data_IF_603371697158
#
_entry.id   IF_603371697158
#
_cell.length_a   1.000
_cell.length_b   1.000
_cell.length_c   1.000
_cell.angle_alpha   90.00
_cell.angle_beta   90.00
_cell.angle_gamma   90.00
#
_symmetry.space_group_name_H-M   'P 1'
#
loop_
_entity.id
_entity.type
_entity.pdbx_description
1 polymer ?
#
# COMPACT_ATOMS: atom_id res chain seq x y z
N UNK A 1 -20.95 25.85 -34.11
CA UNK A 1 -22.00 26.50 -35.05
C UNK A 1 -21.69 27.76 -35.60
N UNK A 2 -22.20 28.63 -34.72
CA UNK A 2 -22.35 30.32 -34.16
C UNK A 2 -21.11 30.90 -35.06
N UNK A 3 -19.82 30.15 -34.72
CA UNK A 3 -18.23 30.97 -35.58
C UNK A 3 -18.72 30.86 -37.03
N UNK A 4 -19.38 29.75 -37.65
CA UNK A 4 -19.68 29.71 -38.87
C UNK A 4 -20.83 30.19 -39.54
N UNK A 5 -21.96 31.07 -38.28
CA UNK A 5 -22.68 31.32 -39.12
C UNK A 5 -22.51 32.95 -39.16
N UNK A 6 -21.60 33.34 -38.15
CA UNK A 6 -20.90 35.40 -37.67
C UNK A 6 -20.58 35.79 -38.99
N UNK A 7 -19.83 34.87 -39.89
CA UNK A 7 -18.96 35.01 -40.89
C UNK A 7 -17.94 35.28 -40.08
N UNK A 8 -16.62 36.26 -40.79
CA UNK A 8 -15.68 36.72 -40.77
C UNK A 8 -15.80 37.42 -39.66
N UNK A 9 -14.46 37.55 -38.57
CA UNK A 9 -13.98 38.68 -37.79
C UNK A 9 -14.05 40.18 -38.75
N UNK A 10 -15.00 41.22 -38.34
CA UNK A 10 -14.70 42.52 -38.63
C UNK A 10 -13.32 42.74 -38.32
N UNK A 11 -12.60 43.83 -39.15
CA UNK A 11 -11.67 44.88 -38.45
C UNK A 11 -12.06 45.86 -37.30
N UNK A 12 -11.39 45.33 -36.37
CA UNK A 12 -11.26 46.46 -35.11
C UNK A 12 -11.77 45.33 -33.74
N UNK A 13 -12.35 44.06 -33.67
CA UNK A 13 -12.47 43.28 -32.86
C UNK A 13 -10.98 42.84 -32.34
N UNK A 14 -11.09 42.68 -30.98
CA UNK A 14 -9.56 41.67 -30.35
C UNK A 14 -9.64 40.25 -31.07
N UNK A 15 -8.15 39.59 -31.17
CA UNK A 15 -8.03 38.52 -31.19
C UNK A 15 -8.91 37.32 -29.98
N UNK A 16 -8.43 37.68 -29.30
CA UNK A 16 -9.60 37.08 -28.33
C UNK A 16 -10.80 37.15 -27.71
N UNK A 17 -11.84 37.54 -28.78
CA UNK A 17 -12.94 37.10 -28.92
C UNK A 17 -14.13 36.10 -28.83
N UNK A 18 -14.78 36.46 -27.99
CA UNK A 18 -15.82 35.20 -28.08
C UNK A 18 -17.30 35.84 -29.09
N UNK A 19 -17.97 34.59 -29.47
CA UNK A 19 -19.41 35.21 -29.95
C UNK A 19 -20.67 34.71 -29.21
N UNK A 20 -21.44 35.29 -28.45
CA UNK A 20 -22.66 34.66 -27.41
C UNK A 20 -23.67 35.19 -27.85
N UNK A 21 -24.62 34.64 -27.64
CA UNK A 21 -25.80 35.19 -28.07
C UNK A 21 -27.03 36.54 -27.38
N UNK A 22 -27.57 37.19 -28.01
CA UNK A 22 -27.79 38.60 -27.18
C UNK A 22 -29.22 37.66 -26.33
N UNK A 23 -30.17 37.03 -26.72
CA UNK A 23 -31.30 36.39 -25.98
C UNK A 23 -30.81 35.57 -25.43
N UNK A 24 -29.72 34.97 -24.92
CA UNK A 24 -29.37 33.71 -24.06
C UNK A 24 -29.40 32.38 -24.40
N UNK A 25 -30.45 32.45 -25.28
CA UNK A 25 -31.31 31.32 -25.97
C UNK A 25 -29.96 30.61 -27.06
N UNK A 26 -29.23 29.26 -26.68
CA UNK A 26 -28.19 28.94 -26.97
C UNK A 26 -28.48 28.35 -28.70
N UNK A 27 -29.59 27.82 -28.51
CA UNK A 27 -30.78 27.32 -29.84
C UNK A 27 -30.90 28.33 -31.09
N UNK A 28 -30.81 29.41 -30.81
CA UNK A 28 -31.31 30.48 -31.98
C UNK A 28 -29.88 30.86 -32.58
N UNK A 29 -29.71 29.98 -33.39
CA UNK A 29 -28.67 30.77 -34.69
C UNK A 29 -28.53 32.04 -35.45
N UNK A 30 -29.55 32.32 -35.23
CA UNK A 30 -29.66 33.32 -36.33
C UNK A 30 -28.82 34.35 -36.28
N UNK A 31 -28.51 34.86 -37.57
CA UNK A 31 -26.88 36.11 -37.37
C UNK A 31 -27.46 36.96 -36.38
N UNK A 32 -28.46 37.66 -36.55
CA UNK A 32 -29.04 38.66 -35.72
C UNK A 32 -29.37 38.99 -34.47
N UNK A 33 -29.39 37.12 -33.64
CA UNK A 33 -29.02 37.01 -32.67
C UNK A 33 -27.63 36.62 -31.39
N UNK A 34 -26.26 36.96 -32.98
CA UNK A 34 -25.32 36.81 -32.12
C UNK A 34 -24.50 38.27 -32.30
N UNK A 35 -23.81 38.20 -31.36
CA UNK A 35 -22.74 39.02 -30.98
C UNK A 35 -21.31 38.67 -30.73
N UNK A 36 -20.72 39.51 -30.84
CA UNK A 36 -18.66 39.61 -30.16
C UNK A 36 -19.09 40.51 -29.50
N UNK A 37 -18.21 39.76 -28.05
CA UNK A 37 -17.85 40.14 -27.11
C UNK A 37 -16.41 39.93 -26.70
N UNK A 38 -15.58 40.86 -26.32
CA UNK A 38 -14.45 41.01 -25.51
C UNK A 38 -14.44 39.58 -24.83
N UNK A 39 -13.44 38.78 -24.62
CA UNK A 39 -12.99 37.78 -24.01
C UNK A 39 -12.92 37.87 -22.37
N UNK A 40 -11.88 38.85 -22.19
CA UNK A 40 -11.48 39.73 -20.73
C UNK A 40 -12.61 40.67 -20.33
N UNK A 41 -13.37 40.99 -20.67
CA UNK A 41 -14.91 41.73 -20.26
C UNK A 41 -15.87 41.05 -20.08
N UNK A 42 -16.58 39.39 -20.80
CA UNK A 42 -16.63 38.40 -20.43
C UNK A 42 -15.88 38.03 -18.87
N UNK A 43 -15.12 37.50 -18.76
CA UNK A 43 -14.18 36.67 -18.08
C UNK A 43 -14.34 37.83 -16.91
N UNK A 44 -14.28 39.44 -16.66
CA UNK A 44 -14.24 40.24 -15.48
C UNK A 44 -15.88 40.15 -14.88
N UNK A 45 -17.00 39.88 -16.35
CA UNK A 45 -18.27 40.06 -16.04
C UNK A 45 -18.69 38.65 -15.24
N UNK A 46 -18.20 37.39 -15.26
CA UNK A 46 -18.24 36.31 -14.28
C UNK A 46 -17.45 36.55 -13.02
N UNK A 47 -16.33 36.67 -12.80
CA UNK A 47 -15.75 37.03 -11.51
C UNK A 47 -16.66 38.05 -10.85
N UNK A 48 -17.16 39.26 -11.25
CA UNK A 48 -18.36 40.08 -11.00
C UNK A 48 -19.26 39.95 -10.60
N UNK A 49 -19.76 38.66 -11.13
CA UNK A 49 -21.37 37.95 -10.62
C UNK A 49 -20.93 36.47 -10.00
N UNK A 50 -19.78 36.42 -9.63
CA UNK A 50 -19.13 35.38 -8.81
C UNK A 50 -18.85 35.95 -7.07
N UNK A 51 -18.72 37.12 -7.43
CA UNK A 51 -18.69 38.18 -6.10
C UNK A 51 -20.08 38.39 -5.26
N UNK A 52 -20.36 38.42 -6.06
CA UNK A 52 -22.27 38.25 -5.72
C UNK A 52 -22.84 37.90 -5.08
N UNK A 53 -22.25 35.87 -5.22
CA UNK A 53 -22.79 34.90 -4.70
C UNK A 53 -22.67 34.78 -3.38
N UNK A 54 -21.41 35.59 -2.71
CA UNK A 54 -20.71 35.28 -1.38
C UNK A 54 -22.02 35.41 -0.15
N UNK A 55 -21.93 34.16 0.51
CA UNK A 55 -22.69 34.02 1.53
C UNK A 55 -22.49 35.55 2.52
N UNK A 56 -23.22 35.89 3.03
CA UNK A 56 -23.33 37.33 3.66
C UNK A 56 -22.72 37.18 5.31
N UNK A 57 -22.15 36.00 5.80
CA UNK A 57 -21.74 36.01 7.00
C UNK A 57 -19.90 35.38 6.78
N UNK A 58 -19.54 35.46 5.26
CA UNK A 58 -17.85 36.02 5.19
C UNK A 58 -17.35 37.22 5.67
N UNK A 59 -16.62 36.88 6.30
CA UNK A 59 -16.48 38.35 6.69
C UNK A 59 -15.91 39.84 5.54
N UNK A 60 -16.72 40.43 5.48
CA UNK A 60 -16.23 41.63 4.85
C UNK A 60 -14.89 42.61 5.16
N UNK A 61 -13.93 42.93 4.30
CA UNK A 61 -12.49 43.46 4.57
C UNK A 61 -11.97 44.17 5.43
N UNK A 62 -12.68 44.29 6.57
CA UNK A 62 -12.30 45.26 7.55
C UNK A 62 -12.30 44.92 9.19
N UNK A 63 -12.48 43.42 8.71
CA UNK A 63 -11.81 42.78 10.09
C UNK A 63 -10.59 42.33 10.24
N UNK A 64 -9.78 42.50 9.32
CA UNK A 64 -7.82 41.83 9.36
C UNK A 64 -6.81 42.39 8.95
N UNK A 65 -7.25 44.06 9.61
CA UNK A 65 -6.16 45.15 9.20
C UNK A 65 -5.77 45.12 10.69
N UNK A 66 -4.67 44.86 10.97
CA UNK A 66 -3.37 45.20 12.30
C UNK A 66 -2.28 44.79 11.92
N UNK A 67 -0.54 45.60 12.57
CA UNK A 67 0.37 44.96 12.47
C UNK A 67 0.63 44.04 12.47
N UNK A 68 1.73 43.28 11.76
CA UNK A 68 1.56 41.50 11.67
C UNK A 68 0.74 40.73 11.13
N UNK A 69 -0.69 41.33 10.69
CA UNK A 69 -1.72 40.90 9.50
C UNK A 69 -1.56 41.01 7.86
N UNK A 70 -1.51 40.03 7.07
CA UNK A 70 -2.13 40.00 5.69
C UNK A 70 -2.19 41.15 5.70
N UNK A 71 -1.84 42.11 4.40
CA UNK A 71 -2.52 43.40 4.28
C UNK A 71 -3.56 43.28 2.73
N UNK A 72 -4.51 44.23 2.82
CA UNK A 72 -5.61 44.04 2.07
C UNK A 72 -5.23 43.39 1.13
N UNK A 73 -3.87 44.13 0.70
CA UNK A 73 -3.41 43.84 -1.59
C UNK A 73 -2.87 42.49 -1.13
N UNK A 74 -2.11 41.99 0.44
CA UNK A 74 -1.78 40.34 0.48
C UNK A 74 -2.83 39.98 0.41
N UNK A 75 -4.35 39.51 0.98
CA UNK A 75 -4.86 39.01 0.81
C UNK A 75 -5.70 38.67 -0.69
N UNK A 76 -6.02 39.64 -0.99
CA UNK A 76 -6.58 39.96 -2.51
C UNK A 76 -5.53 39.47 -3.50
N UNK A 77 -4.63 39.50 -3.23
CA UNK A 77 -3.52 38.38 -3.64
C UNK A 77 -3.66 36.93 -3.67
N UNK A 78 -3.60 36.69 -2.62
CA UNK A 78 -3.90 34.91 -2.60
C UNK A 78 -5.16 34.61 -2.96
N UNK A 79 -6.43 35.36 -2.59
CA UNK A 79 -7.64 35.25 -3.32
C UNK A 79 -7.41 34.96 -4.62
N UNK A 80 -6.63 36.23 -5.63
CA UNK A 80 -6.29 36.20 -6.81
C UNK A 80 -6.09 34.72 -7.52
N UNK A 81 -4.79 34.30 -7.11
CA UNK A 81 -4.42 33.17 -6.80
C UNK A 81 -4.79 31.75 -7.01
N UNK A 82 -6.10 31.81 -5.79
CA UNK A 82 -6.58 30.71 -5.26
C UNK A 82 -7.85 30.73 -6.62
N UNK A 83 -8.50 31.99 -6.94
CA UNK A 83 -9.17 31.99 -7.88
C UNK A 83 -9.37 31.80 -9.27
N UNK A 84 -7.43 31.72 -9.43
CA UNK A 84 -7.18 31.39 -10.92
C UNK A 84 -6.78 29.53 -10.87
N UNK A 85 -7.08 29.56 -9.95
CA UNK A 85 -6.70 27.74 -9.91
C UNK A 85 -7.82 27.28 -10.15
N UNK A 86 -8.54 26.21 -12.02
CA UNK A 86 -9.63 25.96 -12.31
C UNK A 86 -10.21 24.76 -11.20
N UNK A 87 -9.54 24.32 -10.36
CA UNK A 87 -10.19 23.30 -9.04
C UNK A 87 -10.50 24.18 -7.61
N UNK A 88 -10.76 25.18 -7.58
CA UNK A 88 -10.56 25.96 -6.19
C UNK A 88 -12.35 25.83 -6.30
N UNK A 89 -12.82 25.50 -5.42
CA UNK A 89 -14.45 25.81 -5.12
C UNK A 89 -14.85 26.65 -3.72
N UNK A 90 -14.05 27.41 -3.24
CA UNK A 90 -14.58 28.33 -2.22
C UNK A 90 -13.84 27.28 -0.83
N UNK A 91 -14.01 28.11 0.03
CA UNK A 91 -13.55 27.59 1.69
C UNK A 91 -14.22 26.20 1.58
N UNK A 92 -12.88 24.97 1.69
CA UNK A 92 -13.13 23.55 1.81
C UNK A 92 -14.17 22.90 3.13
N UNK A 93 -15.10 22.13 2.30
CA UNK A 93 -15.86 21.86 3.34
C UNK A 93 -14.80 20.67 3.97
N UNK A 94 -15.61 20.30 5.42
CA UNK A 94 -14.68 19.75 6.31
C UNK A 94 -14.46 18.29 5.80
N UNK A 95 -14.98 17.57 5.00
CA UNK A 95 -14.54 16.76 3.81
C UNK A 95 -13.24 16.12 3.51
N UNK A 96 -12.95 18.13 2.73
CA UNK A 96 -11.98 18.30 1.79
C UNK A 96 -10.93 18.89 2.29
N UNK A 97 -10.64 18.95 3.73
CA UNK A 97 -9.53 19.57 4.70
C UNK A 97 -8.76 17.94 5.14
N UNK A 98 -6.89 18.10 5.05
CA UNK A 98 -6.57 16.53 5.10
C UNK A 98 -6.79 16.74 6.47
N UNK A 99 -6.47 15.14 7.43
CA UNK A 99 -6.58 14.75 8.26
C UNK A 99 -6.33 15.14 9.35
N UNK A 100 -6.59 15.34 10.30
CA UNK A 100 -6.48 16.13 11.70
C UNK A 100 -6.64 18.03 11.63
N UNK A 101 -6.68 18.29 10.44
CA UNK A 101 -6.89 19.66 10.17
C UNK A 101 -8.36 20.23 9.90
N UNK A 102 -8.93 21.51 10.40
CA UNK A 102 -9.91 22.33 10.59
C UNK A 102 -9.75 23.78 10.41
N UNK A 103 -10.81 24.46 9.62
CA UNK A 103 -10.83 25.72 9.51
C UNK A 103 -11.51 26.16 10.88
N UNK A 104 -11.21 27.40 11.25
CA UNK A 104 -11.62 28.07 12.55
C UNK A 104 -11.60 29.46 12.38
N UNK A 105 -12.17 30.21 13.05
CA UNK A 105 -12.01 32.10 13.40
C UNK A 105 -11.77 32.11 14.71
N UNK A 106 -10.74 32.61 14.79
CA UNK A 106 -9.79 33.70 15.48
C UNK A 106 -10.45 35.24 15.46
N UNK A 107 -9.80 35.77 16.90
CA UNK A 107 -10.06 37.23 16.63
C UNK A 107 -9.01 38.21 15.70
N UNK A 108 -7.89 37.10 15.20
CA UNK A 108 -6.78 37.99 14.37
C UNK A 108 -7.39 37.42 12.73
N UNK A 109 -8.75 36.17 12.35
CA UNK A 109 -9.07 36.19 11.16
C UNK A 109 -9.73 34.19 11.24
N UNK A 110 -9.56 34.06 10.08
CA UNK A 110 -9.89 32.69 9.70
C UNK A 110 -8.20 31.82 9.69
N UNK A 111 -7.88 30.53 10.04
CA UNK A 111 -6.88 30.11 10.77
C UNK A 111 -7.36 28.73 10.26
N UNK A 112 -5.96 27.79 9.71
CA UNK A 112 -6.31 26.28 10.09
C UNK A 112 -5.62 25.91 11.11
N UNK A 113 -6.73 25.39 11.74
CA UNK A 113 -6.16 24.40 13.27
C UNK A 113 -5.75 23.06 12.91
N UNK A 114 -4.46 23.06 13.05
CA UNK A 114 -3.95 21.15 13.00
C UNK A 114 -4.22 20.90 14.47
N UNK A 115 -4.49 19.22 14.76
CA UNK A 115 -5.38 18.93 15.99
C UNK A 115 -4.91 17.21 15.85
N UNK A 116 -4.21 16.51 16.77
CA UNK A 116 -4.31 15.21 16.68
C UNK A 116 -4.72 15.01 18.37
N UNK A 117 -5.75 13.81 18.17
CA UNK A 117 -6.52 13.63 19.35
C UNK A 117 -7.87 14.64 19.59
N UNK A 118 -7.22 15.02 21.14
CA UNK A 118 -8.24 15.94 22.29
C UNK A 118 -7.03 17.72 22.33
N UNK A 119 -5.14 17.60 21.42
CA UNK A 119 -4.65 18.77 21.46
C UNK A 119 -4.79 19.38 20.59
N UNK A 120 -4.58 20.55 20.61
CA UNK A 120 -4.47 21.44 19.21
C UNK A 120 -2.89 21.57 18.88
N UNK A 121 -2.44 21.33 18.35
CA UNK A 121 -1.13 21.51 17.67
C UNK A 121 -0.75 22.87 17.51
N UNK A 122 -1.57 23.46 16.50
CA UNK A 122 -1.15 25.04 16.50
C UNK A 122 -2.63 25.45 15.55
N UNK A 123 -2.59 26.67 15.04
CA UNK A 123 -3.03 27.31 13.75
C UNK A 123 -2.10 28.00 12.96
N UNK A 124 -2.56 28.17 11.53
CA UNK A 124 -1.77 28.40 10.59
C UNK A 124 -2.50 28.88 9.65
N UNK A 125 -1.83 30.21 8.83
CA UNK A 125 -2.52 30.59 7.74
C UNK A 125 -3.05 29.61 6.36
N UNK A 126 -2.14 28.71 6.00
CA UNK A 126 -2.01 27.89 4.92
C UNK A 126 -2.63 26.20 5.13
N UNK A 127 -3.18 25.27 4.84
CA UNK A 127 -3.32 24.10 4.85
C UNK A 127 -2.30 23.13 4.39
N UNK A 128 -1.34 23.40 3.58
CA UNK A 128 -0.28 22.93 3.82
C UNK A 128 0.65 22.96 5.04
N UNK A 129 0.93 23.75 5.37
CA UNK A 129 1.56 24.53 6.86
C UNK A 129 0.69 23.94 7.73
N UNK A 130 -0.72 23.23 7.93
CA UNK A 130 -1.63 22.74 9.48
C UNK A 130 -1.09 21.60 8.97
N UNK A 131 -1.39 20.68 7.50
CA UNK A 131 -1.18 19.35 7.17
C UNK A 131 0.64 19.23 7.64
N UNK A 132 1.51 20.42 7.35
CA UNK A 132 3.29 19.72 7.56
C UNK A 132 2.93 19.81 9.26
N UNK A 133 2.59 20.54 10.10
CA UNK A 133 2.07 20.62 11.43
C UNK A 133 2.13 19.32 12.24
N UNK A 134 0.79 18.98 11.76
CA UNK A 134 0.18 17.27 11.89
C UNK A 134 1.00 16.46 11.31
N UNK A 135 1.47 15.73 10.45
CA UNK A 135 2.02 15.04 10.32
C UNK A 135 3.33 14.91 10.81
N UNK A 136 4.14 16.39 11.24
CA UNK A 136 5.59 16.37 12.06
C UNK A 136 5.05 15.79 12.86
N UNK A 137 3.92 15.93 13.84
CA UNK A 137 3.48 16.21 15.05
C UNK A 137 3.30 14.21 15.39
N UNK A 138 2.48 13.35 14.39
CA UNK A 138 2.16 12.59 13.75
C UNK A 138 3.47 11.73 13.85
N UNK A 139 4.60 12.16 13.13
CA UNK A 139 5.61 11.52 13.28
C UNK A 139 6.44 11.40 14.48
N UNK A 140 6.82 12.63 15.16
CA UNK A 140 7.27 13.01 16.36
C UNK A 140 6.99 11.49 17.66
N UNK A 141 5.73 11.80 17.45
CA UNK A 141 5.18 10.75 18.81
C UNK A 141 5.13 9.58 18.43
N UNK A 142 5.00 8.77 16.96
CA UNK A 142 5.95 7.84 16.58
C UNK A 142 7.46 7.30 16.57
N UNK A 143 8.06 8.52 16.34
CA UNK A 143 9.99 8.33 16.60
C UNK A 143 9.90 7.83 17.91
N UNK A 144 9.17 8.84 18.99
CA UNK A 144 9.30 8.60 20.23
C UNK A 144 8.73 7.13 20.97
N UNK A 145 7.79 6.96 20.43
CA UNK A 145 7.07 5.38 20.64
C UNK A 145 8.12 4.45 20.43
N UNK A 146 8.58 4.43 19.06
CA UNK A 146 9.47 3.61 18.26
C UNK A 146 10.93 3.70 19.48
N UNK A 147 11.72 4.83 19.37
CA UNK A 147 12.29 5.02 20.42
C UNK A 147 12.46 4.27 21.99
N UNK A 148 11.08 4.02 22.58
CA UNK A 148 10.81 3.25 23.58
C UNK A 148 10.64 2.05 23.75
N UNK A 149 10.01 1.94 21.99
CA UNK A 149 10.12 0.51 21.79
C UNK A 149 11.18 -0.57 22.12
N UNK A 150 12.54 0.18 20.97
CA UNK A 150 13.79 -0.25 21.22
C UNK A 150 14.47 -1.05 22.68
N UNK A 151 13.82 -0.24 23.83
CA UNK A 151 14.29 -0.34 24.85
C UNK A 151 13.74 -1.45 25.73
N UNK A 152 12.95 -2.45 24.89
CA UNK A 152 12.06 -3.70 25.22
C UNK A 152 12.81 -4.34 25.61
N UNK A 153 13.30 -5.40 26.48
CA UNK A 153 13.53 -6.80 26.53
C UNK A 153 13.12 -7.79 25.38
N UNK A 154 13.90 -8.32 24.36
CA UNK A 154 13.30 -9.45 23.38
C UNK A 154 12.75 -10.33 24.01
N UNK A 155 11.76 -10.93 23.88
CA UNK A 155 11.25 -11.92 24.44
C UNK A 155 11.72 -13.13 24.24
N UNK A 156 12.30 -13.84 24.87
CA UNK A 156 13.11 -15.54 24.48
C UNK A 156 11.96 -16.18 24.88
N UNK A 157 12.29 -17.43 24.18
CA UNK A 157 11.45 -19.05 24.86
C UNK A 157 12.56 -19.87 25.39
N UNK A 158 12.25 -20.63 25.78
CA UNK A 158 13.21 -21.83 26.92
C UNK A 158 14.66 -22.17 26.67
N UNK A 159 15.02 -22.38 24.94
CA UNK A 159 15.98 -21.96 24.50
C UNK A 159 17.24 -20.74 24.34
N UNK A 160 16.34 -19.52 24.93
CA UNK A 160 16.53 -18.55 24.76
C UNK A 160 16.60 -17.85 23.31
N UNK A 161 15.77 -18.17 22.17
CA UNK A 161 15.42 -17.53 21.13
C UNK A 161 14.45 -16.89 21.39
N UNK A 162 14.50 -16.01 19.98
CA UNK A 162 13.57 -14.77 20.26
C UNK A 162 12.60 -15.10 19.49
N UNK A 163 11.31 -14.76 20.52
CA UNK A 163 10.47 -14.83 20.28
C UNK A 163 8.79 -14.15 19.63
N UNK A 164 7.93 -14.65 19.31
CA UNK A 164 6.61 -13.46 19.09
C UNK A 164 5.29 -14.12 19.92
N UNK A 165 4.86 -13.70 20.66
CA UNK A 165 3.59 -14.66 20.97
C UNK A 165 2.04 -14.08 20.29
N UNK A 166 1.29 -15.29 19.44
CA UNK A 166 0.41 -15.38 18.36
C UNK A 166 -0.73 -14.81 19.30
N UNK A 167 -1.50 -13.92 18.40
CA UNK A 167 -2.62 -13.74 19.16
C UNK A 167 -4.01 -14.10 18.44
N UNK A 168 -5.32 -14.39 18.84
CA UNK A 168 -6.68 -14.99 18.17
C UNK A 168 -7.03 -15.98 19.02
N UNK A 169 -8.01 -16.58 18.05
CA UNK A 169 -8.77 -17.46 18.10
C UNK A 169 -7.86 -19.18 18.70
N UNK A 170 -7.24 -19.28 17.68
CA UNK A 170 -6.49 -20.32 17.41
C UNK A 170 -5.12 -20.35 17.48
N UNK A 171 -4.53 -19.10 17.90
CA UNK A 171 -3.56 -18.67 18.16
C UNK A 171 -2.63 -19.00 19.27
N UNK A 172 -3.64 -18.39 20.42
CA UNK A 172 -3.36 -18.24 21.91
C UNK A 172 -2.25 -19.51 22.47
N UNK A 173 -1.58 -18.87 23.34
CA UNK A 173 -0.42 -19.92 23.78
C UNK A 173 0.63 -20.07 22.33
N UNK A 174 0.60 -19.71 20.78
CA UNK A 174 1.58 -20.81 20.25
C UNK A 174 2.49 -19.06 20.60
N UNK A 175 3.51 -19.44 20.30
CA UNK A 175 5.10 -18.95 20.16
C UNK A 175 5.44 -18.97 18.61
N UNK A 176 6.17 -17.91 17.51
CA UNK A 176 6.63 -18.17 16.74
C UNK A 176 8.35 -17.70 16.62
N UNK A 177 8.81 -18.36 15.89
CA UNK A 177 10.43 -18.27 16.50
C UNK A 177 11.13 -17.36 14.75
N UNK A 178 11.86 -15.92 15.66
CA UNK A 178 11.94 -15.33 14.62
C UNK A 178 13.16 -14.61 14.95
N UNK A 179 14.26 -13.64 13.92
CA UNK A 179 15.38 -13.62 14.10
C UNK A 179 15.45 -12.56 14.95
N UNK A 180 16.26 -12.58 15.82
CA UNK A 180 16.36 -10.89 17.15
C UNK A 180 16.61 -9.59 16.51
N UNK A 181 17.51 -9.65 15.64
CA UNK A 181 17.29 -8.45 14.81
C UNK A 181 16.39 -7.41 14.31
N UNK A 182 15.07 -8.39 13.42
CA UNK A 182 13.55 -8.39 13.62
C UNK A 182 13.21 -8.12 14.46
N UNK A 183 13.34 -8.44 15.61
CA UNK A 183 11.84 -8.65 16.85
C UNK A 183 10.88 -7.08 17.36
N UNK A 184 12.07 -5.70 17.16
CA UNK A 184 11.54 -5.19 17.61
C UNK A 184 10.33 -4.33 16.46
N UNK A 185 10.94 -4.47 15.04
CA UNK A 185 9.76 -4.02 13.93
C UNK A 185 9.13 -4.97 13.96
N UNK A 186 8.74 -6.27 13.71
CA UNK A 186 7.92 -7.36 14.23
C UNK A 186 7.06 -6.92 14.80
N UNK A 187 7.36 -6.30 16.43
CA UNK A 187 6.29 -6.06 17.77
C UNK A 187 6.28 -5.06 17.68
N UNK A 188 5.93 -3.74 16.66
CA UNK A 188 6.44 -2.56 16.76
C UNK A 188 4.33 -2.18 16.33
N UNK A 189 3.88 -1.96 16.86
CA UNK A 189 2.69 -1.47 16.43
C UNK A 189 2.24 -2.53 15.16
N UNK A 190 1.96 -4.04 15.85
CA UNK A 190 1.65 -4.85 14.74
C UNK A 190 1.76 -6.06 16.08
N UNK A 191 0.72 -7.13 15.37
CA UNK A 191 -0.18 -8.30 15.92
C UNK A 191 -0.06 -9.67 15.26
N UNK A 192 0.36 -10.59 15.56
CA UNK A 192 0.24 -11.61 14.70
C UNK A 192 -0.92 -12.96 14.79
N UNK A 193 -1.43 -13.85 14.52
CA UNK A 193 -2.34 -15.03 14.39
C UNK A 193 -2.00 -16.31 13.86
N UNK A 194 -2.15 -17.49 14.48
CA UNK A 194 -1.69 -18.53 13.92
C UNK A 194 -2.42 -19.08 12.62
N UNK A 195 -3.23 -18.51 12.12
CA UNK A 195 -4.47 -18.32 10.87
C UNK A 195 -4.08 -17.29 9.77
N UNK A 196 -3.07 -17.60 8.96
CA UNK A 196 -2.95 -16.38 8.03
C UNK A 196 -3.36 -15.10 8.23
N UNK A 197 -1.92 -14.55 8.21
CA UNK A 197 -1.69 -13.31 9.29
C UNK A 197 -2.81 -12.35 8.58
N UNK A 198 -3.82 -11.98 9.18
CA UNK A 198 -4.28 -10.42 8.71
C UNK A 198 -4.89 -9.61 9.67
N UNK A 199 -3.38 -8.40 10.46
CA UNK A 199 -3.31 -7.83 11.56
C UNK A 199 -3.30 -6.41 10.46
N UNK A 200 -4.16 -5.59 10.66
CA UNK A 200 -5.05 -4.55 10.19
C UNK A 200 -3.87 -3.41 10.75
N UNK A 201 -3.13 -2.54 9.59
CA UNK A 201 -2.84 -1.25 9.96
C UNK A 201 -3.24 -0.41 9.03
N UNK A 202 -4.28 0.38 9.42
CA UNK A 202 -4.50 1.42 8.21
C UNK A 202 -3.78 2.49 8.18
N UNK A 203 -4.10 2.98 6.56
CA UNK A 203 -4.85 3.01 5.23
C UNK A 203 -4.30 1.54 4.51
N UNK A 204 -5.47 1.24 3.94
CA UNK A 204 -5.07 -0.20 2.62
C UNK A 204 -4.90 -1.50 3.44
N UNK A 205 -5.93 -2.31 3.65
CA UNK A 205 -5.51 -3.31 4.46
C UNK A 205 -5.08 -4.25 3.72
N UNK A 206 -3.59 -4.54 3.27
CA UNK A 206 -3.14 -5.96 2.85
C UNK A 206 -3.22 -6.72 4.04
N UNK A 207 -3.59 -8.15 3.58
CA UNK A 207 -3.07 -9.69 4.81
C UNK A 207 -1.94 -9.69 4.82
N UNK A 208 -0.91 -9.66 5.42
CA UNK A 208 1.14 -9.96 4.94
C UNK A 208 1.31 -10.76 5.92
N UNK A 209 1.43 -11.70 5.09
CA UNK A 209 2.30 -12.93 6.27
C UNK A 209 3.84 -12.87 6.92
N UNK A 210 3.30 -13.36 8.32
CA UNK A 210 4.66 -13.02 9.25
C UNK A 210 5.99 -13.79 8.43
N UNK A 211 6.31 -14.61 8.05
CA UNK A 211 7.47 -15.36 7.02
C UNK A 211 7.36 -14.23 6.08
N UNK A 212 6.75 -13.82 5.20
CA UNK A 212 6.54 -12.90 4.40
C UNK A 212 7.28 -11.09 4.58
N UNK A 213 7.15 -10.85 5.76
CA UNK A 213 7.45 -9.63 6.09
C UNK A 213 9.11 -9.84 6.82
N UNK A 214 9.22 -11.03 7.19
CA UNK A 214 10.64 -11.37 7.85
C UNK A 214 11.54 -11.56 6.46
N UNK A 215 11.17 -11.84 5.52
CA UNK A 215 11.82 -12.79 4.60
C UNK A 215 12.55 -11.06 3.69
N UNK A 216 11.40 -10.01 3.58
CA UNK A 216 11.55 -8.70 3.51
C UNK A 216 12.59 -7.82 4.26
N UNK A 217 12.93 -7.71 5.64
CA UNK A 217 13.13 -7.43 6.29
C UNK A 217 14.81 -8.10 6.59
N UNK A 218 15.01 -9.31 6.24
CA UNK A 218 15.99 -9.90 6.14
C UNK A 218 16.17 -10.01 4.46
N UNK A 219 15.94 -8.99 3.47
CA UNK A 219 16.18 -9.22 2.10
C UNK A 219 15.67 -7.45 1.44
N UNK A 220 16.17 -6.74 1.90
CA UNK A 220 15.64 -5.49 1.63
C UNK A 220 16.04 -5.00 -0.10
N UNK A 221 16.91 -5.54 -0.55
CA UNK A 221 17.76 -5.83 -2.28
C UNK A 221 16.32 -6.45 -3.11
N UNK A 222 15.88 -7.18 -2.30
CA UNK A 222 14.65 -8.46 -3.17
C UNK A 222 13.48 -7.23 -3.37
N UNK A 223 13.04 -6.93 -4.90
CA UNK A 223 12.18 -6.14 -5.58
C UNK A 223 10.85 -6.90 -5.02
N UNK A 224 9.80 -6.20 -3.89
CA UNK A 224 8.49 -6.12 -3.32
C UNK A 224 7.74 -7.16 -4.75
N UNK A 225 8.11 -7.07 -5.62
CA UNK A 225 6.88 -7.61 -6.46
C UNK A 225 7.51 -9.26 -7.61
N UNK A 226 8.36 -9.60 -7.05
CA UNK A 226 9.42 -10.65 -7.30
C UNK A 226 8.85 -12.21 -6.38
N UNK A 227 8.65 -11.51 -5.29
CA UNK A 227 8.15 -13.15 -4.63
C UNK A 227 6.90 -12.61 -3.68
N UNK A 228 5.97 -13.69 -4.68
CA UNK A 228 4.71 -13.98 -3.92
C UNK A 228 4.69 -15.52 -3.36
N UNK A 229 6.05 -15.61 -3.01
CA UNK A 229 5.68 -17.17 -2.81
C UNK A 229 7.15 -17.83 -2.30
N UNK A 230 6.56 -17.55 -0.30
CA UNK A 230 7.68 -17.44 0.56
C UNK A 230 7.82 -19.15 1.16
N UNK A 231 8.51 -20.00 1.22
CA UNK A 231 8.06 -21.46 2.33
C UNK A 231 8.55 -21.59 3.17
N UNK A 232 8.94 -22.55 4.64
CA UNK A 232 9.98 -23.00 5.37
C UNK A 232 10.39 -23.92 5.24
N UNK A 233 11.75 -23.81 4.89
CA UNK A 233 12.35 -24.85 4.50
C UNK A 233 12.55 -26.46 5.67
N UNK A 234 11.95 -26.07 6.94
CA UNK A 234 12.00 -27.24 7.67
C UNK A 234 10.05 -27.58 7.71
N UNK A 235 9.19 -27.00 7.22
CA UNK A 235 7.66 -27.15 6.99
C UNK A 235 7.27 -26.62 7.92
N UNK A 236 8.00 -26.04 9.34
CA UNK A 236 7.39 -25.71 10.92
C UNK A 236 7.08 -24.02 10.25
N UNK A 237 5.67 -24.08 10.21
CA UNK A 237 5.17 -22.66 10.36
C UNK A 237 5.57 -21.68 11.31
N UNK A 238 5.61 -22.29 12.69
CA UNK A 238 5.96 -21.22 13.79
C UNK A 238 7.65 -20.80 13.65
N UNK A 239 8.45 -21.44 12.73
CA UNK A 239 9.79 -21.10 12.64
C UNK A 239 9.78 -20.36 11.88
N UNK A 240 10.29 -18.94 11.66
CA UNK A 240 9.64 -17.63 10.98
C UNK A 240 11.09 -16.62 10.36
N UNK A 241 12.26 -17.88 11.47
CA UNK A 241 13.41 -17.10 10.86
C UNK A 241 14.53 -17.10 9.66
N UNK A 242 14.85 -16.19 9.31
CA UNK A 242 15.24 -15.78 8.04
C UNK A 242 16.00 -17.51 7.46
N UNK A 243 16.88 -17.36 7.92
CA UNK A 243 17.65 -18.77 7.84
C UNK A 243 16.77 -20.25 7.09
N UNK A 244 15.46 -20.25 7.95
CA UNK A 244 14.81 -20.91 7.32
C UNK A 244 13.39 -20.60 6.36
N UNK A 245 13.47 -19.66 6.03
CA UNK A 245 12.49 -19.36 4.77
C UNK A 245 13.38 -18.93 3.56
N UNK A 246 12.89 -19.47 2.09
CA UNK A 246 13.09 -19.62 1.22
C UNK A 246 12.27 -19.29 -0.08
N UNK A 247 12.10 -18.47 -0.71
CA UNK A 247 11.63 -18.18 -2.31
C UNK A 247 11.53 -19.45 -2.76
N UNK A 248 10.15 -19.80 -3.00
CA UNK A 248 9.86 -21.06 -3.40
C UNK A 248 8.83 -20.66 -4.69
N UNK A 249 9.16 -21.47 -5.77
CA UNK A 249 7.92 -21.44 -6.86
C UNK A 249 6.60 -22.20 -6.55
N UNK A 250 5.52 -22.40 -7.07
CA UNK A 250 4.73 -23.42 -6.77
C UNK A 250 5.04 -24.72 -6.86
N UNK A 251 5.81 -24.90 -7.80
CA UNK A 251 6.25 -25.86 -7.88
C UNK A 251 7.03 -26.78 -6.82
N UNK A 252 8.10 -25.81 -6.56
CA UNK A 252 9.14 -25.79 -5.42
C UNK A 252 7.73 -26.16 -3.87
N UNK A 253 6.77 -25.33 -3.57
CA UNK A 253 6.37 -26.11 -2.68
C UNK A 253 5.27 -27.11 -2.73
N UNK A 254 5.00 -27.52 -3.82
CA UNK A 254 4.49 -28.81 -4.17
C UNK A 254 5.12 -29.74 -4.08
N UNK A 255 7.07 -29.60 -3.84
CA UNK A 255 7.62 -30.76 -3.92
C UNK A 255 8.31 -31.30 -2.57
N UNK A 256 7.59 -30.12 -1.89
CA UNK A 256 8.19 -30.21 -0.35
C UNK A 256 6.81 -30.97 0.53
N UNK A 257 5.83 -31.23 -0.50
CA UNK A 257 4.63 -32.11 1.13
C UNK A 257 4.63 -33.35 1.43
N UNK A 258 4.71 -32.93 2.60
CA UNK A 258 4.55 -34.44 3.38
C UNK A 258 4.00 -35.50 2.56
N UNK A 259 4.92 -36.50 2.82
CA UNK A 259 4.16 -38.09 2.41
C UNK A 259 2.54 -37.95 3.38
N UNK A 260 1.54 -38.65 2.33
CA UNK A 260 0.34 -39.09 2.84
C UNK A 260 0.09 -40.36 3.65
N UNK A 261 -0.65 -40.24 4.65
CA UNK A 261 -0.44 -41.67 5.20
C UNK A 261 -1.11 -42.65 4.70
N UNK A 262 -1.01 -44.37 4.64
CA UNK A 262 -1.64 -45.65 3.93
C UNK A 262 -0.88 -45.14 2.68
N UNK A 263 0.47 -45.04 2.46
CA UNK A 263 0.90 -45.29 0.71
C UNK A 263 1.73 -46.64 1.08
N UNK A 264 1.93 -47.20 0.04
CA UNK A 264 2.49 -48.67 -0.41
C UNK A 264 4.01 -48.29 0.27
N UNK A 265 4.55 -47.22 -0.05
CA UNK A 265 5.86 -46.49 -0.08
C UNK A 265 5.91 -46.57 1.46
N UNK A 266 7.13 -46.47 2.56
CA UNK A 266 7.73 -45.56 3.74
C UNK A 266 8.05 -44.17 2.81
N UNK A 267 8.52 -44.68 2.01
CA UNK A 267 9.83 -43.43 0.95
C UNK A 267 8.78 -42.48 0.21
N UNK A 268 8.87 -41.02 0.41
CA UNK A 268 8.42 -40.31 -0.58
C UNK A 268 8.70 -40.39 -2.26
N UNK A 269 7.81 -39.92 -2.94
CA UNK A 269 8.45 -40.24 -4.62
C UNK A 269 8.27 -42.17 -5.14
N UNK A 270 8.30 -42.71 -4.27
CA UNK A 270 8.36 -44.16 -4.77
C UNK A 270 6.52 -44.77 -4.13
N UNK A 271 6.27 -46.17 -5.22
CA UNK A 271 5.02 -46.14 -4.93
C UNK A 271 5.11 -47.87 -5.55
N UNK A 272 4.55 -48.84 -4.59
CA UNK A 272 4.80 -50.12 -5.41
C UNK A 272 3.66 -50.43 -6.77
N UNK A 273 3.93 -50.89 -7.70
CA UNK A 273 3.02 -51.14 -9.05
C UNK A 273 2.27 -52.47 -9.17
N UNK A 274 1.14 -52.50 -9.12
CA UNK A 274 -0.21 -53.44 -7.98
C UNK A 274 0.05 -54.50 -9.67
N UNK A 275 0.55 -54.01 -11.04
CA UNK A 275 0.54 -54.44 -11.95
C UNK A 275 1.87 -55.14 -12.07
N UNK A 276 2.99 -54.91 -12.21
CA UNK A 276 4.17 -55.53 -12.55
C UNK A 276 4.91 -55.76 -10.88
N UNK A 277 4.28 -55.36 -9.65
CA UNK A 277 4.55 -55.69 -8.59
C UNK A 277 6.08 -55.24 -8.26
N UNK A 278 7.01 -54.21 -9.04
CA UNK A 278 7.65 -53.17 -9.08
C UNK A 278 7.42 -52.38 -8.49
N UNK A 279 8.76 -51.59 -7.82
CA UNK A 279 8.53 -50.78 -6.89
C UNK A 279 9.18 -49.26 -8.10
N UNK A 280 8.07 -48.36 -8.66
CA UNK A 280 8.74 -47.37 -9.32
C UNK A 280 8.66 -46.00 -9.01
N UNK A 281 9.88 -45.31 -9.05
CA UNK A 281 10.20 -44.20 -8.59
C UNK A 281 9.46 -42.83 -9.75
N UNK A 282 9.39 -42.14 -9.32
CA UNK A 282 8.32 -40.51 -9.93
C UNK A 282 8.28 -39.86 -8.65
N UNK A 283 9.10 -38.44 -10.16
CA UNK A 283 9.67 -37.03 -9.60
C UNK A 283 7.83 -35.88 -10.52
N UNK A 284 8.02 -35.26 -9.89
CA UNK A 284 6.93 -34.01 -10.51
C UNK A 284 7.09 -32.79 -10.26
N UNK A 285 7.78 -32.34 -11.64
CA UNK A 285 8.01 -31.05 -11.58
C UNK A 285 7.52 -30.06 -12.82
N UNK A 286 6.98 -28.88 -11.97
CA UNK A 286 5.74 -28.18 -13.26
C UNK A 286 4.96 -29.02 -13.97
N UNK A 287 4.25 -29.53 -12.85
CA UNK A 287 2.72 -29.99 -12.78
C UNK A 287 3.55 -31.89 -13.98
N UNK A 288 4.37 -31.84 -14.44
CA UNK A 288 4.85 -32.72 -15.01
C UNK A 288 5.59 -34.04 -14.33
N UNK A 289 5.23 -35.16 -14.30
CA UNK A 289 5.18 -36.32 -13.65
C UNK A 289 6.58 -37.12 -14.77
N UNK A 290 7.70 -37.09 -13.91
CA UNK A 290 8.35 -38.43 -15.00
C UNK A 290 8.51 -39.64 -14.27
N UNK A 291 8.87 -40.26 -14.96
CA UNK A 291 8.94 -41.90 -14.45
C UNK A 291 10.92 -41.58 -14.08
N UNK A 292 11.72 -42.18 -13.29
CA UNK A 292 12.41 -42.38 -13.46
C UNK A 292 12.72 -43.83 -13.32
N UNK A 293 11.93 -44.89 -13.26
CA UNK A 293 12.00 -46.15 -13.48
C UNK A 293 11.45 -47.14 -12.39
N UNK A 294 11.86 -48.53 -12.72
CA UNK A 294 11.22 -49.41 -12.08
C UNK A 294 12.16 -50.68 -11.64
N UNK A 295 12.13 -50.98 -10.23
CA UNK A 295 13.05 -51.81 -9.53
C UNK A 295 12.23 -52.32 -8.79
N UNK A 296 13.42 -53.50 -8.12
CA UNK A 296 13.08 -54.54 -7.47
C UNK A 296 13.00 -54.45 -6.47
N UNK A 297 13.90 -53.61 -5.63
CA UNK A 297 13.78 -53.21 -4.17
C UNK A 297 13.21 -51.89 -4.08
N UNK A 298 12.85 -51.63 -2.85
CA UNK A 298 12.36 -50.63 -2.62
C UNK A 298 13.50 -49.35 -2.62
N UNK A 299 14.26 -50.01 -2.19
CA UNK A 299 15.92 -48.89 -1.59
C UNK A 299 16.27 -48.42 -2.62
N UNK A 300 16.21 -49.10 -4.18
CA UNK A 300 17.01 -49.28 -5.46
C UNK A 300 15.88 -47.64 -6.35
N UNK A 301 14.28 -47.69 -6.02
CA UNK A 301 13.40 -47.14 -6.38
C UNK A 301 13.80 -45.50 -5.79
N UNK A 302 14.15 -45.57 -3.86
CA UNK A 302 14.30 -44.24 -3.41
C UNK A 302 15.34 -43.70 -3.83
N UNK A 303 16.90 -44.49 -3.78
CA UNK A 303 18.16 -43.95 -4.45
C UNK A 303 18.10 -42.93 -6.20
N UNK A 304 17.12 -43.77 -7.22
CA UNK A 304 16.53 -42.88 -8.34
C UNK A 304 16.04 -41.84 -8.24
N UNK A 305 15.09 -42.05 -7.16
CA UNK A 305 14.21 -40.87 -6.76
C UNK A 305 15.23 -39.58 -6.12
N UNK A 306 15.71 -40.24 -4.87
CA UNK A 306 16.90 -38.92 -4.70
C UNK A 306 17.51 -38.33 -5.60
N UNK A 307 18.39 -39.16 -6.62
CA UNK A 307 18.95 -38.72 -7.45
C UNK A 307 18.28 -37.82 -8.46
N UNK A 308 16.81 -37.67 -9.06
CA UNK A 308 16.25 -37.34 -10.06
C UNK A 308 15.72 -35.94 -9.44
N UNK A 309 15.08 -36.12 -8.34
CA UNK A 309 14.91 -34.94 -7.18
C UNK A 309 16.25 -34.12 -7.14
N UNK A 310 17.43 -34.36 -6.72
CA UNK A 310 18.43 -33.68 -6.64
C UNK A 310 18.75 -32.96 -7.90
N UNK A 311 18.69 -33.76 -9.16
CA UNK A 311 18.70 -32.85 -10.42
C UNK A 311 18.04 -32.15 -10.79
N UNK A 312 16.86 -31.95 -10.39
CA UNK A 312 15.37 -31.11 -10.78
C UNK A 312 15.22 -30.12 -9.46
N UNK A 313 15.58 -30.37 -8.53
CA UNK A 313 15.43 -29.28 -7.68
C UNK A 313 16.48 -28.92 -7.13
N UNK A 314 17.89 -29.00 -7.21
CA UNK A 314 19.37 -28.63 -6.33
C UNK A 314 18.79 -29.02 -5.33
N UNK A 315 19.27 -27.65 -4.66
CA UNK A 315 19.30 -27.30 -3.17
C UNK A 315 17.93 -27.61 -2.24
N UNK A 316 16.64 -27.17 -3.59
CA UNK A 316 15.67 -27.77 -3.04
C UNK A 316 14.56 -28.95 -2.73
N UNK A 317 15.94 -29.86 -3.23
CA UNK A 317 15.51 -31.00 -3.28
C UNK A 317 15.24 -32.25 -1.98
N UNK A 318 13.87 -32.13 -1.89
CA UNK A 318 13.73 -33.27 -0.40
C UNK A 318 14.08 -34.73 -0.89
N UNK A 319 15.20 -35.59 0.41
CA UNK A 319 15.93 -36.29 -0.33
C UNK A 319 15.34 -37.47 0.91
N UNK A 320 14.95 -38.41 0.87
CA UNK A 320 14.93 -39.68 1.47
C UNK A 320 15.80 -40.41 2.81
N UNK A 321 16.87 -40.08 1.56
CA UNK A 321 18.34 -40.64 2.44
C UNK A 321 19.41 -38.64 2.48
N UNK A 322 20.34 -39.07 3.28
CA UNK A 322 21.40 -38.26 3.49
C UNK A 322 22.02 -37.82 2.10
N UNK A 323 22.49 -36.36 1.86
CA UNK A 323 23.14 -36.59 0.57
C UNK A 323 24.48 -37.27 0.22
N UNK A 324 24.83 -37.33 1.24
CA UNK A 324 26.29 -37.95 1.01
C UNK A 324 26.04 -40.25 1.07
N UNK A 325 24.59 -40.29 1.13
CA UNK A 325 24.31 -41.39 0.60
C UNK A 325 23.68 -42.03 -1.09
N UNK A 326 24.13 -40.25 -1.65
CA UNK A 326 23.28 -40.56 -2.94
C UNK A 326 24.11 -40.76 -4.51
N UNK A 327 25.98 -40.80 -3.90
CA UNK A 327 27.07 -41.40 -4.37
C UNK A 327 27.17 -42.64 -4.65
N UNK A 328 26.61 -43.47 -3.76
CA UNK A 328 26.99 -44.87 -3.95
C UNK A 328 25.95 -45.69 -4.73
#
# INVERSE_FOLDING_TARGET
>A
MHRLVIGARPDGIPEDYVVDHIDRNKRNNRRANLRYKDEREAKRAVAKAAIKKWPEWAPTSDLLIGPGLLTREEIEAIQLELASDPAWNGPAKRKELPQGVSLVKLAQGLRYRARFKNKTIGTFLTIAEAKQAHTAHVQQLRDAKWSAHLQLPVTRDDEGRAVIDLSGKVGKGQRAVVDEVHWHALTFETSWSSRCVCGSHYPQSATEDLHAVVFRLANPDVATGVVNSIDHKNGDTLDNRAANLRVATTSIQGHNKRKRAGCTSKYFGVSLDPKTHRWRAIVTHKMKSRNLGFYALEEDAVRAYDRGASEIYGLHAQLNFPPEAIAA
#
